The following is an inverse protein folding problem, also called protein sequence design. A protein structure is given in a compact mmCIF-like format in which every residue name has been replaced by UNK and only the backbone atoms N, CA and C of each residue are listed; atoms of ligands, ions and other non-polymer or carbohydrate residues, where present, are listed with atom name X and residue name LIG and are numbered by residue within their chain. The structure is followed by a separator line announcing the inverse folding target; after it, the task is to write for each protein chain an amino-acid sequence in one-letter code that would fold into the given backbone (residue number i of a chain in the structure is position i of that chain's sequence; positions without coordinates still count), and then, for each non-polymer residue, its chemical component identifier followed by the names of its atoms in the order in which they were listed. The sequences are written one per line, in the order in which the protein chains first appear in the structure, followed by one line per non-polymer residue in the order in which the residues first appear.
data_IF_671750313560
#
_entry.id   IF_671750313560
#
_cell.length_a   1.000
_cell.length_b   1.000
_cell.length_c   1.000
_cell.angle_alpha   90.00
_cell.angle_beta   90.00
_cell.angle_gamma   90.00
#
_symmetry.space_group_name_H-M   'P 1'
#
loop_
_entity.id
_entity.type
_entity.pdbx_description
1 polymer ?
#
# COMPACT_ATOMS: atom_id res chain seq x y z
N UNK A 1 12.59 6.70 -14.49
CA UNK A 1 12.40 7.86 -13.95
C UNK A 1 12.46 7.62 -12.64
N UNK A 2 12.82 7.49 -11.43
CA UNK A 2 12.49 7.02 -10.17
C UNK A 2 12.16 8.44 -8.92
N UNK A 3 10.99 7.97 -9.27
CA UNK A 3 10.08 9.20 -8.09
C UNK A 3 10.93 8.65 -6.69
N UNK A 4 11.61 9.98 -5.91
CA UNK A 4 12.14 9.92 -5.09
C UNK A 4 11.32 9.59 -4.08
N UNK A 5 10.95 8.59 -3.51
CA UNK A 5 10.41 8.26 -1.95
C UNK A 5 10.86 8.72 -0.79
N UNK A 6 11.22 9.92 -0.73
CA UNK A 6 11.60 11.00 0.46
C UNK A 6 10.13 10.71 0.99
N UNK A 7 9.82 10.90 2.31
CA UNK A 7 9.20 10.90 3.25
C UNK A 7 8.62 12.56 3.55
N UNK A 8 7.69 13.08 2.56
CA UNK A 8 7.26 14.51 2.31
C UNK A 8 6.47 14.35 3.95
N UNK A 9 6.74 15.89 4.44
CA UNK A 9 5.97 16.31 5.81
C UNK A 9 4.65 16.50 5.16
N UNK A 10 4.05 16.23 6.40
CA UNK A 10 2.71 16.09 5.82
C UNK A 10 1.97 17.63 5.77
N UNK A 11 2.87 18.57 5.83
CA UNK A 11 2.32 20.16 5.39
C UNK A 11 2.49 19.97 4.14
N UNK A 12 2.88 19.82 3.33
CA UNK A 12 3.41 19.87 1.98
C UNK A 12 2.39 20.02 1.18
N UNK A 13 1.90 20.90 0.02
CA UNK A 13 0.96 20.69 -0.91
C UNK A 13 0.79 19.44 -1.31
N UNK A 14 1.90 18.91 -1.92
CA UNK A 14 2.25 18.03 -2.89
C UNK A 14 1.67 16.73 -2.23
N UNK A 15 1.94 16.51 -1.29
CA UNK A 15 1.49 15.35 0.03
C UNK A 15 -0.34 15.18 -0.69
N UNK A 16 -0.59 16.18 -0.36
CA UNK A 16 -2.40 16.16 -0.69
C UNK A 16 -2.58 15.67 -1.46
N UNK A 17 -2.46 16.38 -2.87
CA UNK A 17 -2.46 16.04 -3.90
C UNK A 17 -2.39 14.01 -4.28
N UNK A 18 -1.37 13.86 -3.24
CA UNK A 18 -0.79 12.40 -3.70
C UNK A 18 -1.59 11.39 -3.11
N UNK A 19 -1.86 11.84 -2.20
CA UNK A 19 -2.50 10.46 -0.55
C UNK A 19 -4.20 10.97 -1.67
N UNK A 20 -4.86 12.63 -2.22
CA UNK A 20 -6.10 12.29 -2.70
C UNK A 20 -6.29 11.20 -3.85
N UNK A 21 -5.12 10.88 -4.91
CA UNK A 21 -5.42 10.14 -5.88
C UNK A 21 -5.43 8.65 -5.41
N UNK A 22 -4.62 8.66 -4.20
CA UNK A 22 -4.72 7.11 -3.84
C UNK A 22 -5.83 7.07 -3.08
N UNK A 23 -6.35 7.72 -2.19
CA UNK A 23 -7.82 7.85 -1.79
C UNK A 23 -9.03 7.75 -2.44
N UNK A 24 -8.76 8.31 -3.88
CA UNK A 24 -9.76 8.35 -5.21
C UNK A 24 -9.52 7.02 -5.61
N UNK A 25 -8.49 6.50 -5.83
CA UNK A 25 -8.09 5.36 -6.87
C UNK A 25 -8.69 4.36 -5.66
N UNK A 26 -8.67 4.31 -4.96
CA UNK A 26 -9.32 2.82 -3.63
C UNK A 26 -10.72 3.23 -3.26
N UNK A 27 -11.18 4.76 -3.43
CA UNK A 27 -12.59 4.60 -3.47
C UNK A 27 -13.15 4.33 -5.02
N UNK A 28 -12.30 4.78 -5.93
CA UNK A 28 -13.26 3.99 -7.24
C UNK A 28 -12.90 2.30 -7.42
N UNK A 29 -11.68 2.03 -7.04
CA UNK A 29 -12.06 0.29 -6.41
C UNK A 29 -13.49 -0.17 -5.85
N UNK A 30 -13.09 0.11 -4.65
CA UNK A 30 -14.23 -0.08 -3.44
C UNK A 30 -15.88 0.28 -4.55
N UNK A 31 -15.84 1.26 -5.03
CA UNK A 31 -17.46 2.00 -5.90
C UNK A 31 -17.65 0.59 -7.07
N UNK A 32 -16.71 0.07 -7.35
CA UNK A 32 -16.95 -0.44 -8.78
C UNK A 32 -17.81 -1.82 -8.50
N UNK A 33 -18.26 -2.40 -7.37
CA UNK A 33 -19.16 -2.90 -6.64
C UNK A 33 -20.75 -2.28 -6.95
N UNK A 34 -20.86 -1.00 -6.55
CA UNK A 34 -21.53 -0.14 -6.49
C UNK A 34 -22.09 0.20 -7.95
N UNK A 35 -21.44 0.73 -8.87
CA UNK A 35 -21.68 0.79 -10.37
C UNK A 35 -22.21 -0.78 -11.11
N UNK A 36 -21.71 -1.74 -10.47
CA UNK A 36 -22.07 -2.77 -10.95
C UNK A 36 -23.49 -3.26 -10.52
N UNK A 37 -23.62 -3.26 -9.33
CA UNK A 37 -25.09 -3.54 -8.86
C UNK A 37 -26.29 -2.48 -9.41
N UNK A 38 -25.81 -1.26 -9.39
CA UNK A 38 -26.55 -0.02 -10.37
C UNK A 38 -27.09 -0.47 -11.69
N UNK A 39 -25.92 -0.94 -12.21
CA UNK A 39 -26.27 -1.82 -13.92
C UNK A 39 -26.94 -2.71 -14.23
N UNK A 40 -26.99 -3.62 -12.82
CA UNK A 40 -28.00 -5.19 -13.19
C UNK A 40 -29.29 -4.60 -12.93
N UNK A 41 -29.72 -3.42 -11.41
CA UNK A 41 -30.88 -3.06 -11.55
C UNK A 41 -31.16 -2.15 -13.00
N UNK A 42 -30.38 -1.31 -13.71
CA UNK A 42 -30.42 -0.44 -14.77
C UNK A 42 -31.11 -1.24 -15.73
N UNK A 43 -30.49 -2.74 -16.18
CA UNK A 43 -31.04 -3.49 -17.01
C UNK A 43 -32.41 -4.45 -16.73
N UNK A 44 -32.44 -4.85 -15.50
CA UNK A 44 -33.52 -5.33 -14.71
C UNK A 44 -34.76 -4.04 -15.22
N UNK A 45 -35.05 -2.89 -15.25
CA UNK A 45 -35.86 -2.09 -15.10
C UNK A 45 -36.25 -1.77 -16.83
N UNK A 46 -34.90 -1.77 -17.39
CA UNK A 46 -35.50 -1.49 -18.69
C UNK A 46 -36.12 -2.56 -19.78
N UNK A 47 -35.51 -4.50 -19.09
CA UNK A 47 -36.03 -4.95 -19.01
C UNK A 47 -37.73 -5.14 -19.19
N UNK A 48 -38.25 -4.73 -17.51
CA UNK A 48 -39.52 -4.76 -17.53
C UNK A 48 -40.61 -3.71 -18.24
N UNK A 49 -39.66 -2.69 -18.87
CA UNK A 49 -40.37 -1.22 -19.07
C UNK A 49 -40.32 -2.00 -20.83
N UNK A 50 -39.07 -2.88 -21.13
CA UNK A 50 -39.86 -3.55 -22.71
C UNK A 50 -40.37 -4.37 -22.46
N UNK A 51 -41.06 -5.54 -21.99
CA UNK A 51 -41.31 -6.64 -21.52
C UNK A 51 -42.32 -7.26 -20.70
N UNK A 52 -43.11 -6.12 -20.18
CA UNK A 52 -43.86 -5.98 -19.03
C UNK A 52 -43.68 -7.35 -17.92
N UNK A 53 -42.72 -8.39 -18.17
CA UNK A 53 -42.46 -9.06 -17.24
C UNK A 53 -40.93 -9.71 -17.30
N UNK A 54 -40.12 -8.73 -16.35
CA UNK A 54 -38.99 -8.99 -16.23
C UNK A 54 -38.26 -10.28 -15.89
N UNK A 55 -39.17 -10.99 -15.19
CA UNK A 55 -39.11 -12.30 -14.33
C UNK A 55 -39.39 -13.61 -15.47
N UNK A 56 -40.79 -13.35 -15.82
CA UNK A 56 -40.68 -14.56 -16.54
C UNK A 56 -40.50 -14.71 -18.10
N UNK A 57 -40.05 -13.69 -18.57
CA UNK A 57 -39.05 -13.66 -19.99
C UNK A 57 -38.07 -14.52 -19.54
N UNK A 58 -37.02 -14.35 -18.46
CA UNK A 58 -35.51 -14.78 -17.85
C UNK A 58 -35.81 -15.88 -17.69
N UNK A 59 -37.09 -16.98 -16.72
CA UNK A 59 -37.54 -18.09 -16.64
C UNK A 59 -37.79 -18.79 -17.64
N UNK A 60 -38.37 -18.62 -18.89
CA UNK A 60 -39.05 -19.25 -20.36
C UNK A 60 -37.73 -19.66 -21.18
N UNK A 61 -36.63 -18.56 -21.03
CA UNK A 61 -35.48 -18.85 -21.53
C UNK A 61 -33.88 -19.78 -20.83
N UNK A 62 -33.84 -20.62 -21.19
CA UNK A 62 -32.98 -21.14 -19.80
C UNK A 62 -31.55 -20.69 -20.25
N UNK A 63 -31.10 -20.30 -22.13
CA UNK A 63 -30.47 -20.31 -22.30
C UNK A 63 -30.06 -18.93 -22.02
N UNK A 64 -30.93 -17.91 -21.77
CA UNK A 64 -30.38 -16.44 -21.25
C UNK A 64 -30.11 -16.76 -19.69
N UNK A 65 -30.89 -17.66 -19.00
CA UNK A 65 -30.30 -17.49 -17.74
C UNK A 65 -29.06 -17.89 -17.56
N UNK A 66 -28.44 -18.86 -17.99
CA UNK A 66 -27.15 -19.77 -17.99
C UNK A 66 -26.69 -18.83 -18.52
N UNK A 67 -26.77 -17.48 -19.24
CA UNK A 67 -25.53 -16.28 -19.65
C UNK A 67 -25.23 -15.59 -18.82
N UNK A 68 -26.67 -15.34 -17.94
CA UNK A 68 -26.57 -14.17 -16.97
C UNK A 68 -25.41 -14.87 -15.66
N UNK A 69 -26.06 -16.23 -15.60
CA UNK A 69 -24.86 -16.80 -14.16
C UNK A 69 -24.19 -16.79 -14.55
N UNK A 70 -23.39 -16.89 -16.04
CA UNK A 70 -21.98 -17.61 -16.71
C UNK A 70 -21.35 -15.80 -16.61
N UNK A 71 -21.71 -14.73 -16.55
CA UNK A 71 -21.75 -13.60 -16.90
C UNK A 71 -21.76 -12.60 -15.40
N UNK A 72 -22.48 -13.36 -14.50
CA UNK A 72 -22.41 -12.59 -13.16
C UNK A 72 -21.40 -13.36 -12.26
N UNK A 73 -20.92 -14.89 -13.06
CA UNK A 73 -19.44 -15.58 -12.34
C UNK A 73 -18.32 -14.77 -13.07
N UNK A 74 -18.14 -14.48 -14.39
CA UNK A 74 -17.35 -13.93 -14.78
C UNK A 74 -16.73 -12.51 -14.53
N UNK A 75 -18.02 -11.75 -14.07
CA UNK A 75 -17.87 -10.20 -13.56
C UNK A 75 -17.18 -10.57 -12.13
N UNK A 76 -17.82 -11.44 -11.25
CA UNK A 76 -17.62 -11.94 -9.79
C UNK A 76 -15.84 -12.29 -9.89
N UNK A 77 -15.49 -13.35 -10.27
CA UNK A 77 -14.36 -13.74 -10.53
C UNK A 77 -13.14 -12.71 -11.49
N UNK A 78 -13.39 -11.68 -12.24
CA UNK A 78 -12.58 -10.98 -12.74
C UNK A 78 -12.66 -9.33 -12.38
N UNK A 79 -13.77 -8.65 -11.63
CA UNK A 79 -14.11 -7.74 -11.31
C UNK A 79 -13.98 -7.96 -9.49
N UNK A 80 -13.86 -9.04 -8.85
CA UNK A 80 -13.43 -9.11 -7.57
C UNK A 80 -12.21 -10.13 -7.22
N UNK A 81 -11.26 -8.93 -7.33
CA UNK A 81 -10.04 -9.77 -6.82
C UNK A 81 -9.75 -10.38 -5.28
N UNK A 82 -9.22 -11.24 -4.97
CA UNK A 82 -8.65 -11.43 -3.86
C UNK A 82 -8.55 -9.79 -3.24
N UNK A 83 -8.63 -10.10 -1.54
CA UNK A 83 -8.73 -8.48 -0.79
C UNK A 83 -7.01 -7.78 -1.15
N UNK A 84 -7.26 -6.81 -1.97
CA UNK A 84 -6.18 -5.68 -1.97
C UNK A 84 -6.02 -4.86 -0.55
N UNK A 85 -4.74 -5.04 0.20
CA UNK A 85 -4.27 -4.63 1.02
C UNK A 85 -3.41 -3.73 0.61
N UNK A 86 -3.85 -1.91 0.67
CA UNK A 86 -3.38 -1.23 0.22
C UNK A 86 -2.46 -0.20 1.53
N UNK A 87 -1.41 0.19 1.27
CA UNK A 87 -0.56 1.02 1.82
C UNK A 87 -0.85 2.75 1.84
N UNK A 88 -1.85 2.97 2.65
CA UNK A 88 -2.52 4.53 2.28
C UNK A 88 -1.98 5.72 3.24
N UNK A 89 -1.03 5.07 3.98
CA UNK A 89 -0.32 6.12 4.67
C UNK A 89 1.18 5.55 5.78
N UNK A 90 2.07 6.24 5.06
CA UNK A 90 3.53 5.75 5.89
C UNK A 90 4.76 7.20 6.51
N UNK A 91 4.60 6.76 7.87
CA UNK A 91 5.48 7.96 8.30
C UNK A 91 6.64 7.77 9.13
N UNK A 92 7.43 8.03 8.69
CA UNK A 92 9.07 7.75 9.38
C UNK A 92 9.31 8.94 10.04
N UNK A 93 10.32 8.75 11.03
CA UNK A 93 11.04 9.80 11.82
C UNK A 93 12.55 9.73 11.27
N UNK A 94 12.64 11.23 10.75
CA UNK A 94 13.74 11.11 10.52
C UNK A 94 14.42 11.92 11.21
N UNK A 95 15.40 11.48 11.78
CA UNK A 95 16.47 11.97 13.02
C UNK A 95 16.92 12.96 12.79
N UNK A 96 17.31 14.22 13.60
CA UNK A 96 17.99 15.37 13.53
C UNK A 96 19.34 15.06 13.14
N UNK A 97 20.09 16.00 12.20
CA UNK A 97 21.54 15.89 12.18
C UNK A 97 22.38 15.86 13.28
N UNK A 98 22.21 16.45 14.37
CA UNK A 98 22.82 16.42 15.56
C UNK A 98 23.25 14.53 16.13
N UNK A 99 22.13 13.82 15.79
CA UNK A 99 22.40 12.13 15.98
C UNK A 99 23.29 11.52 14.95
N UNK A 100 23.69 12.29 13.43
CA UNK A 100 24.39 11.58 13.18
C UNK A 100 25.98 11.58 13.41
N UNK A 101 26.07 9.79 13.35
CA UNK A 101 27.92 10.02 13.94
C UNK A 101 28.45 9.13 12.71
N UNK A 102 29.75 9.10 13.15
CA UNK A 102 30.80 8.13 11.93
C UNK A 102 30.74 6.80 12.75
N UNK A 103 31.23 5.99 11.88
CA UNK A 103 31.52 4.57 11.88
C UNK A 103 32.39 4.35 13.27
N UNK A 104 33.71 5.57 13.06
CA UNK A 104 34.85 5.63 14.18
C UNK A 104 34.07 5.60 15.34
N UNK A 105 33.62 6.92 15.38
CA UNK A 105 32.47 7.56 16.29
C UNK A 105 31.57 6.32 17.46
N UNK A 106 31.23 5.65 16.79
CA UNK A 106 30.38 4.33 16.85
C UNK A 106 31.09 3.01 17.62
N UNK A 107 32.53 2.93 16.83
CA UNK A 107 33.47 2.40 17.70
C UNK A 107 33.71 2.84 19.07
N UNK A 108 34.09 4.30 18.99
CA UNK A 108 34.35 5.10 20.37
C UNK A 108 33.54 4.52 21.28
N UNK A 109 32.53 5.14 20.94
CA UNK A 109 30.83 4.61 22.00
C UNK A 109 31.45 3.42 22.64
N UNK A 110 31.34 2.32 21.80
CA UNK A 110 31.65 0.74 22.21
C UNK A 110 32.51 0.80 23.30
N UNK A 111 33.97 0.95 22.84
CA UNK A 111 35.16 1.22 23.42
C UNK A 111 35.23 1.40 24.88
N UNK A 112 34.06 2.45 25.48
CA UNK A 112 33.46 3.22 27.20
C UNK A 112 32.78 2.07 27.51
N UNK A 113 32.13 1.23 26.79
CA UNK A 113 31.59 0.14 27.52
C UNK A 113 32.72 -1.23 28.16
N UNK A 114 32.47 -1.52 28.97
CA UNK A 114 33.04 -2.35 29.90
C UNK A 114 32.86 -3.83 29.37
N UNK A 115 31.64 -3.98 28.39
CA UNK A 115 31.74 -4.86 28.20
C UNK A 115 31.88 -5.70 26.14
N UNK A 116 32.77 -4.65 25.84
CA UNK A 116 33.54 -4.77 24.81
C UNK A 116 34.98 -5.45 24.91
N UNK A 117 35.50 -6.28 24.77
CA UNK A 117 36.71 -6.39 24.50
C UNK A 117 37.74 -6.07 23.19
N UNK A 118 38.85 -5.91 23.02
CA UNK A 118 39.34 -5.61 21.57
C UNK A 118 38.93 -6.50 20.39
N UNK A 119 38.66 -7.90 20.75
CA UNK A 119 38.36 -8.28 19.97
C UNK A 119 37.02 -8.25 19.68
N UNK A 120 36.29 -8.29 19.83
CA UNK A 120 34.71 -7.75 19.44
C UNK A 120 34.87 -6.68 18.90
N UNK A 121 35.64 -5.36 19.59
CA UNK A 121 35.46 -4.06 18.67
C UNK A 121 36.08 -4.39 17.41
N UNK A 122 36.82 -5.00 17.01
CA UNK A 122 37.45 -5.09 16.14
C UNK A 122 36.63 -5.89 14.85
N UNK A 123 35.88 -6.91 15.19
CA UNK A 123 34.82 -7.48 14.67
C UNK A 123 33.62 -6.49 14.81
N UNK A 124 33.13 -5.82 15.45
CA UNK A 124 32.05 -4.63 15.20
C UNK A 124 32.97 -3.53 14.09
N UNK A 125 34.42 -3.17 13.98
CA UNK A 125 34.72 -2.73 12.78
C UNK A 125 34.57 -3.12 11.71
N UNK A 126 34.86 -4.55 11.37
CA UNK A 126 34.61 -5.38 9.78
C UNK A 126 33.07 -5.07 9.76
N UNK A 127 32.30 -5.63 11.05
CA UNK A 127 30.91 -5.47 10.75
C UNK A 127 30.51 -3.88 9.90
N UNK A 128 30.60 -2.92 10.62
CA UNK A 128 30.37 -1.93 10.11
C UNK A 128 30.64 -1.50 8.85
N UNK A 129 31.97 -1.82 8.63
CA UNK A 129 32.47 -1.50 6.93
C UNK A 129 31.96 -2.22 6.08
N UNK A 130 31.19 -2.83 6.27
CA UNK A 130 30.49 -4.59 5.42
C UNK A 130 28.74 -4.06 5.47
N UNK A 131 28.21 -3.06 6.39
CA UNK A 131 26.65 -3.56 7.23
C UNK A 131 26.25 -2.26 5.96
N UNK A 132 26.36 -2.20 4.68
CA UNK A 132 26.31 -0.67 4.01
C UNK A 132 25.52 0.43 4.60
N UNK A 133 25.66 0.86 6.06
CA UNK A 133 25.44 1.84 7.00
C UNK A 133 26.62 3.05 6.58
N UNK A 134 26.59 4.14 6.17
CA UNK A 134 27.27 5.48 5.51
C UNK A 134 27.69 6.03 7.03
N UNK A 135 28.44 6.81 6.87
CA UNK A 135 29.01 7.94 8.14
C UNK A 135 27.86 8.53 8.50
N UNK A 136 26.85 8.50 8.07
CA UNK A 136 25.76 9.83 8.39
C UNK A 136 24.62 8.98 8.78
N UNK A 137 25.21 7.49 9.54
CA UNK A 137 24.35 6.58 10.40
C UNK A 137 23.86 7.88 12.13
N UNK A 138 22.18 7.39 12.55
CA UNK A 138 22.47 8.31 13.10
C UNK A 138 22.29 7.52 14.56
N UNK A 139 22.56 7.79 15.42
CA UNK A 139 22.69 7.49 17.18
C UNK A 139 22.01 7.88 17.98
N UNK A 140 21.15 7.90 18.70
CA UNK A 140 20.30 8.69 19.69
C UNK A 140 20.74 8.95 20.92
N UNK A 141 21.53 9.79 21.40
CA UNK A 141 21.71 10.41 22.81
C UNK A 141 20.63 9.58 24.21
N UNK A 142 22.48 9.08 24.25
CA UNK A 142 22.01 8.19 25.88
C UNK A 142 21.38 6.70 25.93
N UNK A 143 22.08 6.13 24.46
CA UNK A 143 22.13 4.66 24.14
C UNK A 143 23.83 4.30 25.46
#
# INVERSE_FOLDING_TARGET
VHEPTTSVPFENRVAWTIRLKDYITVAFYRYRILWAILMAVVAVAFSYITNGDALGWLQHNSVVALVFAGFVFFVQRHFFPQRNVYCIDHCEFNPPDSWRISREQIIKIFSTDKNFTAESLNFMRRLLVNSGTSDHTAFPPNM
#
